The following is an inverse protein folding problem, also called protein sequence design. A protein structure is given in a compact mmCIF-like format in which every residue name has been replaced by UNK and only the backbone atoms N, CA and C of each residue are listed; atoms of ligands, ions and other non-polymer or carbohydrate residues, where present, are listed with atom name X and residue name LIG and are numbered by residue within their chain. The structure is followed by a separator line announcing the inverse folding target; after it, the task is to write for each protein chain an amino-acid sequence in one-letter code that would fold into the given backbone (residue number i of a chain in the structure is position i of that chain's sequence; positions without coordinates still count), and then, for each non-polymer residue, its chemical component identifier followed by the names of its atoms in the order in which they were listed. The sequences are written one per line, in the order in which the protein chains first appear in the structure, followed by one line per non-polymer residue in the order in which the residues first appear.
data_IF_870670167614
#
_entry.id   IF_870670167614
#
_cell.length_a   1.000
_cell.length_b   1.000
_cell.length_c   1.000
_cell.angle_alpha   90.00
_cell.angle_beta   90.00
_cell.angle_gamma   90.00
#
_symmetry.space_group_name_H-M   'P 1'
#
loop_
_entity.id
_entity.type
_entity.pdbx_description
1 polymer ?
#
# COMPACT_ATOMS: atom_id res chain seq x y z
N UNK A 1 23.81 24.58 19.80
CA UNK A 1 23.87 23.08 20.64
C UNK A 1 23.99 21.96 19.99
N UNK A 2 24.77 21.04 20.56
CA UNK A 2 24.35 19.40 20.28
C UNK A 2 23.69 18.49 21.27
N UNK A 3 22.56 17.82 20.68
CA UNK A 3 21.49 17.49 21.52
C UNK A 3 21.55 16.17 21.59
N UNK A 4 21.43 15.03 22.45
CA UNK A 4 21.62 13.59 22.49
C UNK A 4 19.79 13.77 23.09
N UNK A 5 19.22 12.54 22.54
CA UNK A 5 17.81 12.27 22.23
C UNK A 5 17.92 10.67 22.46
N UNK A 6 16.92 10.08 23.58
CA UNK A 6 17.22 8.79 23.99
C UNK A 6 15.23 8.66 23.83
N UNK A 7 14.58 7.72 24.12
CA UNK A 7 12.98 7.39 24.06
C UNK A 7 13.24 5.55 24.06
N UNK A 8 12.28 5.52 25.17
CA UNK A 8 12.10 3.34 25.16
C UNK A 8 10.77 3.67 25.46
N UNK A 9 9.79 2.30 25.10
CA UNK A 9 8.60 2.16 25.17
C UNK A 9 8.46 0.35 25.23
N UNK A 10 7.39 0.12 26.34
CA UNK A 10 7.68 -1.11 26.45
C UNK A 10 5.60 -1.49 26.67
N UNK A 11 5.03 -2.02 25.80
CA UNK A 11 3.71 -2.87 26.00
C UNK A 11 3.36 -4.00 25.70
N UNK A 12 2.32 -4.62 25.94
CA UNK A 12 1.59 -5.53 25.59
C UNK A 12 2.07 -6.02 24.16
N UNK A 13 1.95 -5.08 22.91
CA UNK A 13 2.06 -5.12 21.54
C UNK A 13 3.16 -4.96 20.98
N UNK A 14 4.75 -4.49 21.68
CA UNK A 14 5.59 -4.44 21.25
C UNK A 14 6.37 -3.43 22.19
N UNK A 15 7.52 -3.17 22.13
CA UNK A 15 9.00 -2.85 22.87
C UNK A 15 9.67 -1.89 21.59
N UNK A 16 10.31 -0.42 21.95
CA UNK A 16 11.04 0.25 21.09
C UNK A 16 12.20 0.91 21.36
N UNK A 17 13.26 0.82 21.10
CA UNK A 17 14.22 1.67 21.76
C UNK A 17 14.54 2.96 20.31
N UNK A 18 15.03 4.07 20.94
CA UNK A 18 15.26 5.33 19.45
C UNK A 18 16.45 5.59 20.51
N UNK A 19 17.53 6.43 19.77
CA UNK A 19 18.76 6.95 19.85
C UNK A 19 18.75 7.86 19.03
N UNK A 20 19.10 9.33 19.26
CA UNK A 20 19.49 10.26 18.36
C UNK A 20 20.47 10.99 18.80
N UNK A 21 21.23 11.80 17.68
CA UNK A 21 22.35 12.80 18.66
C UNK A 21 22.09 13.92 17.67
N UNK A 22 22.49 14.85 17.32
CA UNK A 22 22.61 16.06 16.29
C UNK A 22 23.07 17.21 16.84
N UNK A 23 23.98 17.59 16.07
CA UNK A 23 24.68 18.95 15.97
C UNK A 23 24.59 19.68 14.63
N UNK A 24 24.81 20.89 14.54
CA UNK A 24 24.66 21.90 12.96
C UNK A 24 25.47 21.43 12.31
N UNK A 25 26.38 20.32 12.27
CA UNK A 25 27.14 19.36 11.10
C UNK A 25 26.70 18.19 10.95
N UNK A 26 26.56 17.37 11.73
CA UNK A 26 26.08 15.90 12.13
C UNK A 26 24.69 15.35 13.01
N UNK A 27 23.77 15.04 12.33
CA UNK A 27 22.72 14.17 12.89
C UNK A 27 22.41 12.75 12.50
N UNK A 28 22.53 12.06 13.61
CA UNK A 28 22.50 10.56 13.72
C UNK A 28 21.68 10.02 14.26
N UNK A 29 20.12 9.17 14.08
CA UNK A 29 19.71 8.78 14.83
C UNK A 29 19.38 6.83 14.25
N UNK A 30 19.05 6.12 15.35
CA UNK A 30 18.72 5.01 15.66
C UNK A 30 17.28 4.73 16.09
N UNK A 31 16.35 3.72 14.85
CA UNK A 31 15.33 2.98 16.35
C UNK A 31 15.62 1.53 15.87
N UNK A 32 14.69 0.86 17.10
CA UNK A 32 14.52 -0.46 16.58
C UNK A 32 13.42 -0.66 17.34
N UNK A 33 12.47 -1.18 16.85
CA UNK A 33 11.32 -1.92 17.00
C UNK A 33 10.92 -3.26 17.11
N UNK A 34 10.37 -4.19 18.43
CA UNK A 34 9.69 -5.55 18.30
C UNK A 34 8.03 -5.05 18.36
N UNK A 35 7.26 -5.64 17.28
CA UNK A 35 5.90 -5.59 18.18
C UNK A 35 5.20 -6.73 17.39
N UNK A 36 4.20 -7.28 18.55
CA UNK A 36 3.76 -8.47 17.97
C UNK A 36 2.26 -7.88 18.55
N UNK A 37 1.15 -8.88 18.18
CA UNK A 37 -0.30 -8.34 18.59
C UNK A 37 -0.98 -10.08 18.76
N UNK A 38 0.50 -11.10 19.15
CA UNK A 38 -0.35 -12.39 19.74
C UNK A 38 -1.17 -11.99 20.93
N UNK A 39 -0.98 -11.66 21.44
CA UNK A 39 -1.81 -11.15 23.32
C UNK A 39 -2.74 -10.66 23.12
N UNK A 40 -3.52 -9.60 21.43
CA UNK A 40 -4.90 -9.26 21.56
C UNK A 40 -5.59 -10.31 20.76
N UNK A 41 -5.17 -10.77 19.79
CA UNK A 41 -5.62 -12.35 18.87
C UNK A 41 -5.78 -13.21 19.53
N UNK A 42 -5.36 -13.90 20.46
CA UNK A 42 -5.31 -14.71 21.08
C UNK A 42 -6.20 -14.67 22.26
N UNK A 43 -6.76 -13.07 22.65
CA UNK A 43 -7.86 -13.07 23.16
C UNK A 43 -9.49 -12.94 22.18
N UNK A 44 -9.21 -12.88 21.21
CA UNK A 44 -10.71 -12.70 20.41
C UNK A 44 -11.08 -13.78 19.50
N UNK A 45 -12.11 -14.21 19.82
CA UNK A 45 -13.14 -15.66 19.20
C UNK A 45 -12.55 -15.62 17.78
N UNK A 46 -11.56 -16.43 17.39
CA UNK A 46 -10.89 -16.24 15.83
C UNK A 46 -10.94 -17.43 15.29
N UNK A 47 -10.50 -17.84 13.87
CA UNK A 47 -10.32 -18.79 13.83
C UNK A 47 -9.55 -19.94 13.63
N UNK A 48 -8.76 -19.56 14.87
CA UNK A 48 -7.26 -20.31 14.90
C UNK A 48 -6.49 -19.04 15.67
N UNK A 49 -4.98 -19.84 16.20
CA UNK A 49 -4.22 -18.71 16.46
C UNK A 49 -3.22 -17.94 15.53
N UNK A 50 -3.50 -16.53 15.61
CA UNK A 50 -2.40 -15.96 15.04
C UNK A 50 -0.99 -15.36 16.16
N UNK A 51 0.11 -15.80 15.83
CA UNK A 51 1.41 -15.31 15.88
C UNK A 51 1.92 -13.84 15.04
N UNK A 52 1.50 -13.04 14.65
CA UNK A 52 2.18 -12.22 13.73
C UNK A 52 3.75 -11.50 14.90
N UNK A 53 4.23 -11.41 14.10
CA UNK A 53 6.20 -10.54 15.02
C UNK A 53 6.69 -9.46 14.17
N UNK A 54 7.07 -8.72 14.13
CA UNK A 54 7.78 -7.69 13.76
C UNK A 54 9.15 -7.28 14.39
N UNK A 55 9.96 -7.20 13.90
CA UNK A 55 11.21 -6.42 13.87
C UNK A 55 11.80 -5.50 13.28
N UNK A 56 11.52 -4.34 13.12
CA UNK A 56 13.05 -3.29 12.44
C UNK A 56 13.64 -2.61 12.82
N UNK A 57 14.87 -2.53 12.31
CA UNK A 57 15.97 -1.11 12.45
C UNK A 57 16.20 -0.36 11.40
N UNK A 58 16.11 0.77 11.62
CA UNK A 58 15.94 1.99 10.92
C UNK A 58 17.41 2.64 11.74
N UNK A 59 18.13 3.60 10.68
CA UNK A 59 19.25 4.25 10.56
C UNK A 59 19.15 5.44 9.96
N UNK A 60 18.96 6.61 10.41
CA UNK A 60 19.52 7.90 9.38
C UNK A 60 20.71 8.82 10.18
N UNK A 61 21.74 9.06 8.74
CA UNK A 61 22.47 9.78 9.29
C UNK A 61 22.78 11.09 8.24
N UNK A 62 22.70 11.99 8.78
CA UNK A 62 22.96 13.77 8.29
C UNK A 62 24.25 13.96 7.84
N UNK A 63 25.06 14.47 7.37
CA UNK A 63 26.12 15.20 7.40
C UNK A 63 26.36 16.47 7.03
N UNK A 64 26.86 17.66 7.48
CA UNK A 64 26.97 18.56 6.69
C UNK A 64 28.04 19.25 6.73
N UNK A 65 29.03 18.63 5.74
CA UNK A 65 30.38 19.95 6.09
C UNK A 65 30.69 20.83 6.01
N UNK A 66 29.73 21.43 5.47
CA UNK A 66 30.33 23.14 4.91
C UNK A 66 28.45 23.24 4.58
N UNK A 67 28.33 24.91 4.41
CA UNK A 67 26.95 25.20 4.36
C UNK A 67 26.69 24.97 2.59
N UNK A 68 27.61 24.30 1.61
CA UNK A 68 27.19 23.67 0.23
C UNK A 68 26.23 22.31 -0.03
N UNK A 69 27.02 21.65 0.99
CA UNK A 69 27.22 20.02 0.61
C UNK A 69 26.39 19.13 2.44
N UNK A 70 25.65 18.55 1.46
CA UNK A 70 24.65 17.77 2.74
C UNK A 70 24.81 16.66 2.01
N UNK A 71 24.85 15.88 2.91
CA UNK A 71 24.84 13.83 2.84
C UNK A 71 23.78 12.89 3.54
N UNK A 72 23.37 12.57 3.35
CA UNK A 72 22.41 12.48 4.08
C UNK A 72 22.24 10.43 3.47
N UNK A 73 22.32 9.79 4.07
CA UNK A 73 22.13 7.80 4.28
C UNK A 73 21.19 7.38 5.65
N UNK A 74 20.46 6.15 4.69
CA UNK A 74 19.27 5.90 5.21
C UNK A 74 19.30 4.19 5.08
N UNK A 75 19.14 3.62 6.36
CA UNK A 75 19.21 2.20 6.48
C UNK A 75 18.51 1.81 7.21
N UNK A 76 16.90 0.77 6.36
CA UNK A 76 16.02 -0.11 6.81
C UNK A 76 16.29 -1.44 6.84
N UNK A 77 16.18 -2.45 7.66
CA UNK A 77 15.82 -3.75 7.77
C UNK A 77 14.88 -4.48 8.64
N UNK A 78 13.68 -4.71 8.04
CA UNK A 78 12.77 -5.36 8.45
C UNK A 78 12.49 -6.82 8.55
N UNK A 79 11.91 -8.01 9.46
CA UNK A 79 11.45 -9.04 9.44
C UNK A 79 10.73 -9.34 10.03
N UNK A 80 9.66 -9.96 9.60
CA UNK A 80 8.13 -10.16 9.89
C UNK A 80 7.54 -11.39 9.39
N UNK A 81 7.26 -11.79 10.71
CA UNK A 81 7.09 -13.21 10.10
C UNK A 81 5.21 -13.57 11.17
N UNK A 82 4.67 -14.47 10.28
CA UNK A 82 3.72 -14.44 10.46
C UNK A 82 3.48 -16.15 10.68
N UNK A 83 2.59 -16.48 12.02
CA UNK A 83 1.85 -18.11 11.89
C UNK A 83 1.08 -17.53 12.19
N UNK A 84 0.31 -18.94 11.59
CA UNK A 84 -1.57 -19.03 12.13
C UNK A 84 -1.42 -20.95 12.01
N UNK A 85 -2.22 -21.05 13.07
CA UNK A 85 -2.71 -22.31 13.56
C UNK A 85 -4.28 -22.39 13.63
N UNK A 86 -4.64 -23.50 12.82
CA UNK A 86 -5.93 -23.06 12.88
C UNK A 86 -6.77 -23.92 14.08
N UNK A 87 -7.73 -23.16 14.64
CA UNK A 87 -8.49 -24.13 15.77
C UNK A 87 -9.51 -25.01 15.27
N UNK A 88 -10.00 -26.06 15.96
CA UNK A 88 -10.97 -26.91 15.68
C UNK A 88 -12.21 -25.85 16.17
N UNK A 89 -13.52 -25.76 15.66
CA UNK A 89 -14.60 -25.40 15.61
C UNK A 89 -16.17 -26.12 15.65
N UNK A 90 -17.02 -25.85 16.13
CA UNK A 90 -18.31 -26.50 16.72
C UNK A 90 -19.37 -25.45 16.64
N UNK A 91 -20.46 -25.21 15.50
CA UNK A 91 -21.30 -24.75 15.36
C UNK A 91 -22.74 -25.28 15.42
N UNK A 92 -23.71 -25.00 16.24
CA UNK A 92 -24.59 -25.94 16.57
C UNK A 92 -26.14 -24.31 15.79
N UNK A 93 -26.85 -25.44 14.65
CA UNK A 93 -28.26 -25.19 13.89
C UNK A 93 -28.98 -25.67 14.32
N UNK A 94 -30.32 -25.16 13.76
CA UNK A 94 -31.28 -26.02 13.78
C UNK A 94 -32.53 -25.35 14.20
N UNK A 95 -33.65 -26.43 14.74
CA UNK A 95 -34.39 -26.13 15.47
C UNK A 95 -34.63 -26.37 16.70
N UNK A 96 -35.27 -26.31 17.42
CA UNK A 96 -35.85 -27.18 18.99
C UNK A 96 -35.79 -29.05 18.88
N UNK A 97 -36.47 -29.04 17.67
CA UNK A 97 -36.86 -30.75 17.57
C UNK A 97 -35.97 -30.88 16.55
N UNK A 98 -34.92 -30.30 15.93
CA UNK A 98 -33.60 -30.45 15.13
C UNK A 98 -32.42 -29.65 15.01
N UNK A 99 -31.53 -30.21 16.01
CA UNK A 99 -30.43 -29.38 16.18
C UNK A 99 -29.39 -29.95 15.50
N UNK A 100 -28.44 -29.76 14.93
CA UNK A 100 -27.36 -30.61 14.21
C UNK A 100 -26.51 -29.54 14.56
N UNK A 101 -25.14 -30.30 14.66
CA UNK A 101 -24.05 -29.69 14.99
C UNK A 101 -23.38 -29.73 13.89
N UNK A 102 -22.71 -28.85 13.77
CA UNK A 102 -21.43 -28.66 12.54
C UNK A 102 -19.52 -28.41 13.17
N UNK A 103 -18.83 -29.61 12.72
CA UNK A 103 -17.95 -29.23 13.34
C UNK A 103 -16.62 -29.43 12.41
N UNK A 104 -15.66 -29.05 13.19
CA UNK A 104 -14.48 -28.89 11.75
C UNK A 104 -13.11 -29.07 12.59
N UNK A 105 -12.47 -29.83 12.38
CA UNK A 105 -11.30 -30.30 12.91
C UNK A 105 -10.46 -29.83 12.24
N UNK A 106 -9.15 -29.19 12.52
CA UNK A 106 -8.14 -28.74 12.17
C UNK A 106 -6.51 -29.20 12.01
N UNK A 107 -5.81 -29.26 11.17
CA UNK A 107 -4.52 -29.89 11.41
C UNK A 107 -3.64 -28.91 10.77
N UNK A 108 -2.47 -28.53 10.72
CA UNK A 108 -1.53 -27.76 10.25
C UNK A 108 -1.13 -26.41 10.72
N UNK A 109 -0.37 -26.06 9.46
CA UNK A 109 -0.11 -24.29 9.95
C UNK A 109 0.07 -23.77 8.36
N UNK A 110 -0.12 -22.36 8.82
CA UNK A 110 0.41 -21.23 7.67
C UNK A 110 1.93 -20.77 8.23
N UNK A 111 2.60 -20.40 7.39
CA UNK A 111 3.72 -19.70 8.07
C UNK A 111 4.47 -18.21 6.96
N UNK A 112 3.98 -17.39 7.40
CA UNK A 112 4.92 -16.70 6.19
C UNK A 112 5.89 -15.59 6.94
N UNK A 113 6.80 -15.24 5.85
CA UNK A 113 8.33 -14.50 6.54
C UNK A 113 8.19 -13.64 5.03
N UNK A 114 8.63 -12.29 5.43
CA UNK A 114 8.73 -11.13 4.69
C UNK A 114 10.10 -10.14 5.43
N UNK A 115 10.89 -10.44 4.55
CA UNK A 115 12.15 -10.04 4.83
C UNK A 115 12.42 -8.83 4.00
N UNK A 116 12.98 -7.67 4.17
CA UNK A 116 12.90 -6.43 3.56
C UNK A 116 14.09 -5.87 4.29
N UNK A 117 15.29 -5.46 3.28
CA UNK A 117 16.42 -4.35 3.26
C UNK A 117 16.03 -3.29 2.33
N UNK A 118 16.69 -2.17 2.88
CA UNK A 118 16.78 -0.79 2.26
C UNK A 118 17.39 -0.18 2.50
N UNK A 119 18.59 0.72 1.85
CA UNK A 119 19.37 1.45 1.44
C UNK A 119 19.55 2.54 0.53
N UNK A 120 19.99 3.91 1.25
CA UNK A 120 19.63 4.89 0.23
C UNK A 120 20.80 5.84 0.71
N UNK A 121 21.75 6.43 -0.28
CA UNK A 121 22.62 7.33 -0.13
C UNK A 121 22.26 8.94 -0.75
N UNK A 122 22.02 9.81 -0.24
CA UNK A 122 21.75 11.10 -1.01
C UNK A 122 22.77 11.76 -0.86
N UNK A 123 23.12 12.75 -2.04
CA UNK A 123 24.51 14.34 -2.02
C UNK A 123 23.37 14.92 -2.59
N UNK A 124 23.30 16.12 -1.80
CA UNK A 124 23.11 17.49 -2.11
C UNK A 124 23.47 18.82 -2.21
N UNK A 125 24.24 19.59 -3.57
CA UNK A 125 24.71 20.65 -3.19
C UNK A 125 23.70 21.65 -3.31
N UNK A 126 24.11 22.54 -2.77
CA UNK A 126 23.94 24.32 -2.69
C UNK A 126 24.50 24.68 -3.64
N UNK A 127 23.88 25.41 -4.89
CA UNK A 127 24.87 26.13 -5.89
C UNK A 127 24.88 27.33 -5.14
N UNK A 128 24.24 28.14 -5.25
CA UNK A 128 23.17 29.60 -4.53
C UNK A 128 22.66 28.79 -3.44
N UNK A 129 21.63 30.35 -3.03
CA UNK A 129 20.97 30.13 -2.04
C UNK A 129 19.49 29.15 -2.24
N UNK A 130 19.95 29.63 -3.61
CA UNK A 130 18.08 29.89 -4.84
C UNK A 130 18.27 28.20 -4.91
N UNK A 131 19.49 27.90 -5.00
CA UNK A 131 19.22 26.76 -6.50
C UNK A 131 20.06 25.99 -6.06
N UNK A 132 19.74 23.82 -5.77
CA UNK A 132 20.44 23.11 -5.32
C UNK A 132 20.36 21.78 -6.57
N UNK A 133 21.15 21.11 -6.26
CA UNK A 133 21.49 19.71 -7.03
C UNK A 133 21.14 18.51 -6.20
N UNK A 134 20.48 17.37 -6.08
CA UNK A 134 20.51 16.47 -5.26
C UNK A 134 20.45 14.96 -6.14
N UNK A 135 21.43 14.32 -5.93
CA UNK A 135 21.75 13.11 -6.55
C UNK A 135 21.17 12.07 -5.26
N UNK A 136 20.10 10.56 -5.61
CA UNK A 136 19.83 10.12 -5.03
C UNK A 136 20.35 8.24 -4.98
N UNK A 137 21.06 7.96 -4.44
CA UNK A 137 21.21 6.08 -5.13
C UNK A 137 20.33 5.31 -3.91
N UNK A 138 19.55 4.58 -4.37
CA UNK A 138 18.74 3.68 -3.44
C UNK A 138 19.13 1.99 -3.57
N UNK A 139 19.14 0.91 -3.09
CA UNK A 139 18.46 -0.09 -2.90
C UNK A 139 17.73 -1.18 -2.48
N UNK A 140 16.48 -1.47 -2.70
CA UNK A 140 15.53 -1.97 -2.29
C UNK A 140 15.64 -3.77 -2.23
N UNK A 141 15.31 -4.63 -1.38
CA UNK A 141 15.53 -6.07 -1.25
C UNK A 141 14.39 -6.52 -0.60
N UNK A 142 13.50 -7.41 -1.48
CA UNK A 142 12.69 -8.17 -0.31
C UNK A 142 12.51 -9.77 -0.64
N UNK A 143 12.22 -10.72 0.10
CA UNK A 143 12.20 -11.67 0.53
C UNK A 143 10.59 -12.43 0.69
N UNK A 144 10.11 -12.64 0.29
CA UNK A 144 8.31 -13.09 0.63
C UNK A 144 8.66 -14.62 0.25
N UNK A 145 7.78 -14.94 1.42
CA UNK A 145 7.53 -16.76 1.74
C UNK A 145 6.25 -16.89 2.24
N UNK A 146 5.75 -17.22 1.50
CA UNK A 146 3.96 -17.89 2.54
C UNK A 146 4.24 -19.63 2.06
N UNK A 147 3.84 -19.89 2.81
CA UNK A 147 4.07 -21.76 3.03
C UNK A 147 2.57 -22.19 4.00
N UNK A 148 2.02 -22.47 3.72
CA UNK A 148 0.84 -23.47 4.33
C UNK A 148 0.78 -24.93 4.01
N UNK A 149 0.83 -26.26 4.84
CA UNK A 149 -0.21 -26.95 5.05
C UNK A 149 -1.41 -27.24 5.70
N UNK A 150 -2.71 -27.19 5.51
CA UNK A 150 -3.70 -26.75 6.01
C UNK A 150 -4.24 -28.43 5.77
N UNK A 151 -4.57 -28.61 6.79
CA UNK A 151 -5.79 -29.95 6.32
C UNK A 151 -7.12 -29.53 7.68
N UNK A 152 -8.40 -30.26 6.77
CA UNK A 152 -9.56 -30.01 7.43
C UNK A 152 -10.67 -31.31 7.50
N UNK A 153 -11.10 -31.83 8.43
CA UNK A 153 -12.02 -32.48 8.83
C UNK A 153 -13.43 -32.12 8.89
N UNK A 154 -14.57 -32.46 8.28
CA UNK A 154 -16.10 -31.14 9.05
C UNK A 154 -16.83 -32.63 8.84
N UNK A 155 -17.34 -32.56 9.95
CA UNK A 155 -18.27 -33.55 10.16
C UNK A 155 -20.18 -32.80 10.86
N UNK A 156 -21.08 -33.27 9.88
CA UNK A 156 -22.57 -33.06 10.46
C UNK A 156 -23.12 -33.69 11.38
N UNK A 157 -23.71 -33.88 12.47
CA UNK A 157 -23.99 -34.32 13.11
C UNK A 157 -25.44 -34.08 13.57
N UNK A 158 -26.46 -35.16 13.71
CA UNK A 158 -27.53 -34.32 14.37
C UNK A 158 -27.33 -34.60 16.28
N UNK A 159 -28.00 -33.76 16.97
CA UNK A 159 -27.64 -33.76 18.31
C UNK A 159 -28.49 -35.10 18.97
N UNK A 160 -29.52 -35.62 18.16
CA UNK A 160 -30.04 -36.90 18.78
C UNK A 160 -29.48 -38.07 18.28
N UNK A 161 -29.19 -38.22 17.43
CA UNK A 161 -29.09 -39.54 16.68
C UNK A 161 -27.22 -39.92 17.26
N UNK A 162 -26.62 -38.77 16.96
CA UNK A 162 -25.28 -38.80 16.85
C UNK A 162 -24.64 -39.50 15.69
N UNK A 163 -25.48 -39.98 14.47
CA UNK A 163 -25.06 -40.58 13.46
C UNK A 163 -24.40 -38.78 12.47
N UNK A 164 -23.60 -39.61 11.83
CA UNK A 164 -22.58 -38.35 10.73
C UNK A 164 -23.69 -38.14 9.57
N UNK A 165 -24.20 -37.16 9.30
CA UNK A 165 -24.97 -36.94 7.93
C UNK A 165 -24.17 -36.14 7.00
N UNK A 166 -22.80 -36.35 7.34
CA UNK A 166 -21.46 -35.71 6.01
C UNK A 166 -20.65 -35.59 6.97
N UNK A 167 -19.66 -36.60 5.96
CA UNK A 167 -17.74 -36.22 6.31
C UNK A 167 -17.51 -35.56 4.96
N UNK A 168 -16.65 -34.91 5.01
CA UNK A 168 -15.40 -34.17 4.15
C UNK A 168 -14.22 -33.99 4.33
N UNK A 169 -13.68 -33.86 3.82
CA UNK A 169 -11.72 -32.97 4.16
C UNK A 169 -11.48 -32.33 3.21
N UNK A 170 -10.64 -31.42 3.33
CA UNK A 170 -10.04 -30.41 2.49
C UNK A 170 -8.42 -30.58 2.95
N UNK A 171 -7.89 -30.39 1.84
CA UNK A 171 -5.94 -30.10 2.04
C UNK A 171 -5.75 -29.19 1.20
N UNK A 172 -5.16 -28.21 2.02
CA UNK A 172 -4.47 -27.24 1.09
C UNK A 172 -3.08 -26.69 1.05
N UNK A 173 -2.11 -26.73 0.34
CA UNK A 173 -0.76 -26.39 -0.02
C UNK A 173 -0.38 -25.27 -0.52
N UNK A 174 0.68 -25.16 0.05
CA UNK A 174 1.39 -23.85 -0.94
C UNK A 174 3.09 -23.69 -0.43
N UNK A 175 3.48 -23.33 -1.41
CA UNK A 175 4.99 -23.16 -1.39
C UNK A 175 5.04 -21.75 -2.33
N UNK A 176 5.22 -20.90 -1.85
CA UNK A 176 5.20 -19.53 -2.52
C UNK A 176 6.53 -18.68 -2.28
N UNK A 177 7.42 -17.74 -3.01
CA UNK A 177 8.62 -17.26 -2.87
C UNK A 177 8.82 -16.37 -4.13
N UNK A 178 8.66 -15.28 -3.51
CA UNK A 178 8.88 -13.51 -4.11
C UNK A 178 10.28 -13.28 -3.91
N UNK A 179 11.67 -12.86 -4.88
CA UNK A 179 12.30 -12.25 -4.02
C UNK A 179 12.20 -10.97 -5.38
N UNK A 180 12.34 -10.14 -4.66
CA UNK A 180 12.14 -8.48 -5.62
C UNK A 180 13.75 -7.63 -5.04
N UNK A 181 14.15 -7.71 -6.38
CA UNK A 181 15.59 -6.59 -6.22
C UNK A 181 15.72 -5.30 -6.79
N UNK A 182 14.98 -3.84 -6.49
CA UNK A 182 15.08 -2.48 -7.06
C UNK A 182 16.03 -1.65 -6.92
N UNK A 183 17.02 -1.04 -7.58
CA UNK A 183 18.01 -0.49 -7.41
C UNK A 183 17.43 1.35 -7.93
N UNK A 184 17.75 2.48 -7.73
CA UNK A 184 17.54 3.55 -8.38
C UNK A 184 18.31 4.66 -8.10
N UNK A 185 18.56 5.14 -9.27
CA UNK A 185 19.04 6.72 -9.08
C UNK A 185 18.48 7.89 -9.07
N UNK A 186 18.52 8.98 -8.36
CA UNK A 186 17.40 9.91 -9.36
C UNK A 186 18.27 11.04 -8.87
N UNK A 187 18.31 11.70 -9.70
CA UNK A 187 18.98 13.37 -9.91
C UNK A 187 17.89 14.74 -9.95
N UNK A 188 17.93 15.57 -9.11
CA UNK A 188 16.64 16.43 -8.90
C UNK A 188 17.38 17.98 -8.63
N UNK A 189 17.00 18.95 -9.54
CA UNK A 189 16.97 20.09 -9.64
C UNK A 189 16.10 20.89 -9.06
N UNK A 190 16.58 21.72 -8.08
CA UNK A 190 15.02 23.13 -7.73
C UNK A 190 16.16 24.04 -7.67
N UNK A 191 15.29 25.19 -8.16
CA UNK A 191 15.53 26.75 -8.14
C UNK A 191 14.42 27.31 -8.29
N UNK A 192 15.14 28.58 -7.35
CA UNK A 192 13.89 30.00 -6.71
C UNK A 192 13.83 30.72 -7.58
N UNK A 193 13.34 31.39 -8.84
CA UNK A 193 13.83 32.44 -9.66
C UNK A 193 12.58 33.18 -9.18
N UNK A 194 12.12 34.28 -8.75
CA UNK A 194 11.53 35.77 -8.32
C UNK A 194 9.82 35.17 -7.83
N UNK A 195 9.20 34.67 -8.64
CA UNK A 195 8.11 33.92 -8.20
C UNK A 195 7.68 32.98 -8.82
N UNK A 196 8.88 31.62 -8.99
CA UNK A 196 9.18 30.92 -9.78
C UNK A 196 9.53 29.81 -9.06
N UNK A 197 9.31 28.45 -8.45
CA UNK A 197 9.97 27.33 -7.97
C UNK A 197 9.95 26.47 -8.82
N UNK A 198 10.97 26.08 -9.65
CA UNK A 198 10.87 25.25 -10.56
C UNK A 198 11.73 24.04 -9.73
N UNK A 199 11.03 22.73 -10.20
CA UNK A 199 11.61 21.31 -9.62
C UNK A 199 11.65 20.69 -11.21
N UNK A 200 12.60 20.06 -11.41
CA UNK A 200 12.68 19.22 -12.59
C UNK A 200 13.74 17.97 -12.18
N UNK A 201 13.31 16.62 -12.00
CA UNK A 201 13.66 15.39 -11.66
C UNK A 201 14.41 14.64 -12.89
N UNK A 202 14.91 13.37 -12.63
CA UNK A 202 15.59 12.52 -13.61
C UNK A 202 15.44 11.12 -12.87
N UNK A 203 14.94 9.91 -13.08
CA UNK A 203 14.90 8.79 -12.14
C UNK A 203 15.47 7.55 -13.24
N UNK A 204 16.07 6.37 -12.64
CA UNK A 204 15.93 5.13 -13.50
C UNK A 204 16.03 4.11 -12.23
N UNK A 205 15.34 3.28 -12.55
CA UNK A 205 15.17 2.00 -11.40
C UNK A 205 15.16 0.79 -12.56
N UNK A 206 16.20 0.17 -11.92
CA UNK A 206 16.30 -1.41 -12.41
C UNK A 206 15.62 -2.18 -11.72
N UNK A 207 14.74 -3.10 -11.64
CA UNK A 207 13.34 -3.93 -10.91
C UNK A 207 14.33 -5.24 -11.68
N UNK A 208 14.64 -6.18 -10.59
CA UNK A 208 14.48 -7.82 -10.94
C UNK A 208 13.77 -8.19 -10.02
N UNK A 209 12.64 -9.31 -10.42
CA UNK A 209 12.14 -9.70 -9.74
C UNK A 209 11.76 -11.43 -10.04
N UNK A 210 12.19 -12.11 -8.92
CA UNK A 210 11.42 -13.71 -9.13
C UNK A 210 10.51 -14.24 -8.65
N UNK A 211 9.68 -15.30 -9.28
CA UNK A 211 8.56 -15.91 -8.24
C UNK A 211 8.58 -16.67 -8.91
N UNK A 212 8.58 -18.11 -7.44
CA UNK A 212 8.29 -19.64 -7.45
C UNK A 212 7.00 -20.18 -6.89
N UNK A 213 5.64 -20.33 -7.69
CA UNK A 213 4.73 -20.62 -6.33
C UNK A 213 4.45 -22.04 -6.90
N UNK A 214 3.72 -22.54 -5.77
CA UNK A 214 3.11 -23.80 -5.65
C UNK A 214 1.79 -24.22 -5.11
N UNK A 215 0.64 -24.09 -5.15
CA UNK A 215 -0.36 -24.26 -4.88
C UNK A 215 -1.26 -25.35 -4.85
N UNK A 216 -1.96 -25.94 -4.23
CA UNK A 216 -2.90 -27.02 -4.60
C UNK A 216 -4.13 -27.26 -3.46
N UNK A 217 -5.01 -27.44 -3.89
CA UNK A 217 -6.20 -27.84 -2.75
C UNK A 217 -7.10 -29.39 -3.30
N UNK A 218 -6.83 -30.27 -2.26
CA UNK A 218 -8.02 -31.65 -2.87
C UNK A 218 -8.62 -31.38 -2.03
N UNK A 219 -9.70 -31.60 -2.17
CA UNK A 219 -11.39 -32.09 -1.61
C UNK A 219 -11.64 -33.11 -1.47
N UNK A 220 -12.24 -34.17 -0.64
CA UNK A 220 -13.29 -34.43 -0.63
C UNK A 220 -14.94 -34.33 0.17
N UNK A 221 -16.28 -34.64 -0.37
CA UNK A 221 -17.29 -34.38 0.52
C UNK A 221 -18.05 -35.35 0.14
N UNK A 222 -19.03 -35.73 1.05
CA UNK A 222 -19.95 -36.56 1.36
C UNK A 222 -20.87 -36.18 1.08
N UNK A 223 -21.35 -36.20 -0.05
CA UNK A 223 -22.62 -36.60 -0.94
C UNK A 223 -23.41 -34.65 -0.96
N UNK A 224 -22.37 -33.65 0.05
CA UNK A 224 -23.56 -32.30 0.01
C UNK A 224 -23.25 -31.49 -1.08
N UNK A 225 -21.78 -30.80 -1.35
CA UNK A 225 -20.95 -29.97 -1.92
C UNK A 225 -20.64 -30.19 -3.36
N UNK A 226 -20.25 -31.53 -3.66
CA UNK A 226 -19.45 -31.86 -4.78
C UNK A 226 -20.12 -33.05 -4.88
N UNK A 227 -20.54 -33.58 -6.36
CA UNK A 227 -20.46 -35.18 -6.50
C UNK A 227 -19.53 -35.71 -5.99
N UNK A 228 -20.24 -36.64 -4.65
CA UNK A 228 -19.05 -37.73 -3.95
C UNK A 228 -19.05 -38.83 -5.22
N UNK A 229 -17.57 -39.15 -5.32
CA UNK A 229 -16.81 -39.89 -6.30
C UNK A 229 -16.25 -41.19 -5.69
N UNK A 230 -16.25 -41.15 -4.51
CA UNK A 230 -15.73 -42.15 -3.28
C UNK A 230 -14.86 -41.73 -2.05
N UNK A 231 -14.20 -42.25 -1.19
CA UNK A 231 -13.11 -41.64 -0.87
C UNK A 231 -12.15 -41.06 -0.54
N UNK A 232 -11.79 -41.16 -1.77
CA UNK A 232 -10.03 -40.06 -2.53
C UNK A 232 -10.50 -38.91 -2.22
N UNK A 233 -9.47 -38.65 -2.12
CA UNK A 233 -9.44 -37.08 -1.84
C UNK A 233 -8.87 -36.32 -3.78
N UNK A 234 -9.82 -35.47 -4.16
CA UNK A 234 -9.59 -34.78 -5.45
C UNK A 234 -8.97 -33.89 -5.70
N UNK A 235 -8.18 -33.32 -6.73
CA UNK A 235 -7.27 -32.56 -6.57
C UNK A 235 -8.84 -31.40 -7.57
N UNK A 236 -8.99 -29.98 -6.23
CA UNK A 236 -10.07 -29.21 -7.13
C UNK A 236 -9.09 -27.85 -7.95
N UNK A 237 -8.17 -27.79 -7.59
CA UNK A 237 -7.35 -26.79 -7.61
C UNK A 237 -5.96 -26.77 -7.34
N UNK A 238 -4.93 -26.72 -8.38
CA UNK A 238 -3.69 -26.40 -9.07
C UNK A 238 -3.38 -25.08 -9.71
N UNK A 239 -2.06 -24.35 -9.17
CA UNK A 239 -1.52 -22.74 -9.62
C UNK A 239 0.43 -23.60 -9.54
N UNK A 240 0.74 -23.40 -10.39
CA UNK A 240 2.30 -22.83 -10.90
C UNK A 240 2.65 -22.16 -11.05
N UNK A 241 3.75 -21.27 -11.03
CA UNK A 241 4.31 -19.72 -11.60
C UNK A 241 5.78 -20.12 -11.25
N UNK A 242 6.64 -20.49 -12.24
CA UNK A 242 7.87 -19.95 -12.07
C UNK A 242 8.18 -18.67 -12.99
N UNK A 243 8.15 -17.27 -12.84
CA UNK A 243 8.09 -16.04 -13.35
C UNK A 243 9.75 -15.16 -13.13
N UNK A 244 10.05 -14.79 -14.00
CA UNK A 244 11.01 -13.69 -13.70
C UNK A 244 11.01 -12.45 -14.84
N UNK A 245 10.74 -11.26 -13.62
CA UNK A 245 10.86 -9.95 -14.41
C UNK A 245 12.24 -9.23 -14.28
N UNK A 246 12.76 -8.82 -15.80
CA UNK A 246 13.99 -7.98 -15.32
C UNK A 246 13.55 -6.70 -16.53
N UNK A 247 13.35 -5.98 -15.82
CA UNK A 247 12.68 -4.12 -16.73
C UNK A 247 13.82 -3.41 -15.93
N UNK A 248 13.49 -1.96 -16.55
CA UNK A 248 14.27 -1.04 -16.34
C UNK A 248 13.45 0.39 -16.57
N UNK A 249 13.00 0.95 -15.70
CA UNK A 249 11.78 2.44 -15.15
C UNK A 249 12.69 3.90 -15.83
N UNK A 250 12.78 4.61 -16.62
CA UNK A 250 13.02 6.07 -16.82
C UNK A 250 11.44 6.70 -16.31
N UNK A 251 12.13 7.45 -15.36
CA UNK A 251 11.51 8.53 -15.75
C UNK A 251 11.82 10.25 -15.20
N UNK A 252 10.91 11.30 -16.00
CA UNK A 252 11.48 12.51 -15.55
C UNK A 252 10.40 13.64 -15.89
N UNK A 253 10.41 14.60 -14.82
CA UNK A 253 9.63 15.67 -14.64
C UNK A 253 10.26 16.55 -14.41
N UNK A 254 9.24 18.04 -14.91
CA UNK A 254 9.57 19.46 -14.78
C UNK A 254 8.45 19.79 -14.20
N UNK A 255 8.51 21.03 -13.33
CA UNK A 255 6.80 21.19 -12.48
C UNK A 255 7.55 22.66 -12.41
N UNK A 256 6.48 23.82 -12.56
CA UNK A 256 6.76 25.09 -11.73
C UNK A 256 5.74 25.50 -10.55
N UNK A 257 5.83 25.96 -9.82
CA UNK A 257 5.04 26.87 -8.76
C UNK A 257 5.36 28.61 -9.04
N UNK A 258 4.08 29.05 -9.75
CA UNK A 258 4.62 30.16 -10.29
C UNK A 258 3.38 31.06 -9.13
N UNK A 259 3.76 32.06 -8.42
CA UNK A 259 3.48 32.87 -7.39
C UNK A 259 2.85 34.11 -7.73
N UNK A 260 1.64 34.75 -8.18
CA UNK A 260 1.45 36.25 -8.45
C UNK A 260 0.22 36.55 -7.94
N UNK A 261 0.35 37.82 -8.24
CA UNK A 261 -1.46 38.53 -7.13
C UNK A 261 -1.89 39.14 -8.66
N UNK A 262 -3.11 39.63 -8.49
CA UNK A 262 -4.17 40.49 -9.42
C UNK A 262 -3.36 42.28 -9.34
N UNK A 263 -3.58 42.65 -10.17
CA UNK A 263 -3.80 44.27 -10.14
C UNK A 263 -4.35 45.03 -8.69
N UNK A 264 -3.34 46.07 -8.16
CA UNK A 264 -3.67 45.94 -6.45
C UNK A 264 -3.18 45.04 -5.69
N UNK A 265 -2.35 43.92 -6.28
CA UNK A 265 -2.18 43.01 -4.86
C UNK A 265 -2.96 42.56 -4.14
N UNK A 266 -4.17 42.29 -4.09
CA UNK A 266 -5.49 42.25 -3.26
C UNK A 266 -5.43 40.37 -3.40
N UNK A 267 -6.07 40.12 -4.93
CA UNK A 267 -5.78 38.47 -5.02
C UNK A 267 -4.77 37.96 -4.90
N UNK A 268 -4.41 36.85 -4.71
CA UNK A 268 -2.97 35.80 -4.63
C UNK A 268 -3.38 34.69 -5.15
N UNK A 269 -2.21 34.53 -6.20
CA UNK A 269 -2.62 33.34 -7.35
C UNK A 269 -1.45 32.38 -6.62
N UNK A 270 -1.45 31.17 -6.93
CA UNK A 270 -0.72 30.38 -6.98
C UNK A 270 -0.98 28.83 -8.16
N UNK A 271 -0.09 29.15 -8.98
CA UNK A 271 -0.35 28.05 -10.61
C UNK A 271 0.72 27.18 -9.91
N UNK A 272 0.53 25.90 -9.87
CA UNK A 272 1.64 24.64 -10.23
C UNK A 272 1.08 24.11 -11.70
N UNK A 273 2.06 23.57 -11.83
CA UNK A 273 1.76 23.14 -13.84
C UNK A 273 3.43 22.50 -14.12
N UNK A 274 3.33 21.30 -14.35
CA UNK A 274 4.06 20.04 -14.86
C UNK A 274 3.85 19.43 -15.82
N UNK A 275 4.62 18.06 -16.51
CA UNK A 275 4.95 17.56 -17.13
C UNK A 275 5.71 16.33 -16.37
N UNK A 276 4.83 14.83 -16.20
CA UNK A 276 5.97 14.02 -16.08
C UNK A 276 5.88 13.13 -17.72
N UNK A 277 7.10 12.32 -17.88
CA UNK A 277 7.44 11.19 -19.25
C UNK A 277 7.58 10.17 -18.29
N UNK A 278 6.90 8.93 -18.63
CA UNK A 278 7.69 7.94 -18.07
C UNK A 278 7.86 6.54 -18.63
N UNK A 279 8.72 5.66 -18.78
CA UNK A 279 8.67 4.65 -19.93
C UNK A 279 9.35 3.53 -18.99
N UNK A 280 8.65 2.42 -19.04
CA UNK A 280 8.89 0.93 -18.89
C UNK A 280 9.23 -0.07 -19.99
N UNK A 281 10.40 -0.74 -19.80
CA UNK A 281 11.46 -1.73 -20.59
C UNK A 281 10.91 -2.59 -20.71
N UNK A 282 9.53 -3.10 -19.82
CA UNK A 282 9.19 -4.59 -19.82
C UNK A 282 7.85 -4.87 -21.10
N UNK A 283 7.33 -4.03 -20.95
CA UNK A 283 5.78 -3.49 -22.16
C UNK A 283 6.39 -2.65 -23.28
N UNK A 284 7.61 -1.66 -23.10
CA UNK A 284 8.15 -0.79 -24.05
C UNK A 284 7.03 0.37 -24.26
N UNK A 285 6.30 0.65 -22.64
CA UNK A 285 5.17 1.91 -22.72
C UNK A 285 5.89 3.01 -22.70
N UNK A 286 5.67 4.07 -23.02
CA UNK A 286 5.98 5.26 -22.91
C UNK A 286 4.73 6.15 -22.72
N UNK A 287 4.32 7.26 -21.35
CA UNK A 287 3.38 8.09 -20.51
C UNK A 287 4.14 8.89 -20.30
N UNK A 288 2.98 10.18 -20.86
CA UNK A 288 2.89 11.43 -20.65
C UNK A 288 2.01 11.86 -19.71
N UNK A 289 1.97 12.82 -18.41
CA UNK A 289 1.20 12.65 -17.55
C UNK A 289 1.30 14.48 -17.51
N UNK A 290 0.55 15.68 -18.14
CA UNK A 290 0.63 16.79 -17.25
C UNK A 290 -0.60 16.54 -16.25
N UNK A 291 -0.11 17.65 -15.84
CA UNK A 291 -0.78 18.49 -14.47
C UNK A 291 -0.86 19.99 -14.56
N UNK A 292 -1.96 20.15 -13.72
CA UNK A 292 -2.22 21.76 -13.73
C UNK A 292 -2.81 22.22 -12.18
N UNK A 293 -2.50 23.12 -11.34
CA UNK A 293 -3.34 23.17 -9.91
C UNK A 293 -3.74 24.85 -10.02
N UNK A 294 -4.73 25.46 -9.30
CA UNK A 294 -4.79 26.33 -9.25
C UNK A 294 -5.39 26.82 -7.75
N UNK A 295 -4.37 27.72 -7.15
CA UNK A 295 -4.74 28.05 -5.88
C UNK A 295 -5.17 29.64 -6.07
N UNK A 296 -6.43 30.15 -5.29
CA UNK A 296 -6.57 31.45 -5.07
C UNK A 296 -7.05 31.75 -3.97
N UNK A 297 -6.63 32.76 -2.96
CA UNK A 297 -6.39 33.79 -2.29
C UNK A 297 -7.15 34.58 -2.34
N UNK A 298 -9.12 34.99 -2.15
CA UNK A 298 -9.36 36.19 -2.84
C UNK A 298 -9.20 37.33 -2.32
N UNK A 299 -9.14 38.63 -2.98
CA UNK A 299 -9.31 39.68 -2.31
C UNK A 299 -10.46 40.40 -1.35
N UNK A 300 -11.89 39.89 -1.31
CA UNK A 300 -12.49 40.38 -0.32
C UNK A 300 -12.47 39.12 0.68
N UNK A 301 -11.67 38.29 0.89
CA UNK A 301 -11.28 37.34 2.20
C UNK A 301 -9.88 36.55 2.62
N UNK A 302 -9.31 36.79 2.87
CA UNK A 302 -8.44 36.45 3.10
C UNK A 302 -7.89 35.13 3.84
N UNK A 303 -8.97 34.80 4.65
CA UNK A 303 -9.21 33.60 5.60
C UNK A 303 -9.94 31.98 4.53
N UNK A 304 -10.26 32.49 3.03
CA UNK A 304 -10.53 31.74 2.07
C UNK A 304 -9.80 31.51 1.57
N UNK A 305 -9.43 29.76 0.75
CA UNK A 305 -8.97 29.71 0.05
C UNK A 305 -9.33 28.85 -1.19
N UNK A 306 -9.60 28.76 -2.26
CA UNK A 306 -9.92 28.09 -3.18
C UNK A 306 -9.13 27.17 -4.17
N UNK A 307 -8.98 25.98 -4.40
CA UNK A 307 -8.44 25.19 -5.32
C UNK A 307 -8.77 24.76 -6.37
N UNK A 308 -8.76 24.57 -7.68
CA UNK A 308 -8.51 24.06 -8.91
C UNK A 308 -7.80 23.34 -8.86
N UNK A 309 -7.86 21.67 -9.83
CA UNK A 309 -6.89 21.50 -10.10
C UNK A 309 -7.34 20.18 -11.20
N UNK A 310 -6.46 19.86 -12.24
CA UNK A 310 -6.98 18.35 -13.00
C UNK A 310 -5.31 17.73 -13.60
N UNK A 311 -5.38 16.82 -13.97
CA UNK A 311 -4.12 16.25 -14.28
C UNK A 311 -4.51 14.86 -14.50
N UNK A 312 -3.41 14.17 -15.73
CA UNK A 312 -3.52 12.95 -16.42
C UNK A 312 -2.69 12.13 -15.41
N UNK A 313 -2.83 11.21 -14.51
CA UNK A 313 -1.91 9.93 -13.96
C UNK A 313 -1.69 8.30 -14.69
N UNK A 314 -1.18 8.14 -14.41
CA UNK A 314 -1.00 6.55 -14.74
C UNK A 314 -0.17 5.93 -13.84
N UNK A 315 -0.48 4.80 -13.25
CA UNK A 315 -0.20 3.37 -12.54
C UNK A 315 0.50 2.59 -13.06
N UNK A 316 1.65 2.54 -13.49
CA UNK A 316 2.17 0.97 -14.11
C UNK A 316 1.76 0.05 -13.01
N UNK A 317 1.24 -1.39 -13.89
CA UNK A 317 0.96 -2.41 -12.83
C UNK A 317 2.04 -2.83 -12.17
N UNK A 318 1.96 -3.48 -10.99
CA UNK A 318 2.49 -4.41 -9.75
C UNK A 318 2.55 -5.68 -10.07
N UNK A 319 3.44 -6.50 -10.02
CA UNK A 319 3.86 -7.71 -10.51
C UNK A 319 2.56 -8.87 -10.78
N UNK A 320 1.82 -8.79 -9.50
CA UNK A 320 0.74 -9.94 -9.35
C UNK A 320 -0.47 -8.77 -10.42
N UNK A 321 -0.32 -7.39 -11.22
CA UNK A 321 -1.40 -7.28 -11.78
C UNK A 321 -1.27 -7.49 -13.24
N UNK A 322 0.13 -8.32 -13.46
CA UNK A 322 0.81 -8.86 -14.90
C UNK A 322 0.38 -10.18 -15.16
N UNK A 323 0.15 -10.86 -13.93
CA UNK A 323 -0.37 -12.11 -13.92
C UNK A 323 -1.48 -12.27 -15.12
N UNK A 324 -1.26 -13.26 -16.07
CA UNK A 324 -2.29 -14.58 -16.62
C UNK A 324 -2.37 -15.37 -16.66
N UNK A 325 -3.56 -15.69 -15.98
CA UNK A 325 -3.36 -17.78 -15.96
C UNK A 325 -4.27 -18.29 -16.88
N UNK A 326 -3.68 -19.57 -17.46
CA UNK A 326 -3.99 -20.24 -18.26
C UNK A 326 -3.92 -22.26 -17.56
N UNK A 327 -5.26 -22.50 -18.03
CA UNK A 327 -5.44 -23.78 -17.02
C UNK A 327 -4.93 -25.03 -18.41
N UNK A 328 -3.97 -26.05 -17.83
CA UNK A 328 -3.77 -26.87 -19.12
C UNK A 328 -3.97 -28.47 -18.05
N UNK A 329 -5.15 -29.50 -18.38
CA UNK A 329 -4.37 -30.79 -18.04
C UNK A 329 -5.31 -30.42 -16.22
N UNK A 330 -5.76 -29.49 -15.84
CA UNK A 330 -6.64 -29.03 -14.68
C UNK A 330 -5.33 -28.64 -13.57
N UNK A 331 -4.22 -28.00 -14.36
CA UNK A 331 -3.05 -27.54 -13.73
C UNK A 331 -3.09 -26.13 -14.28
N UNK A 332 -3.29 -24.78 -13.61
CA UNK A 332 -3.67 -23.77 -13.99
C UNK A 332 -1.89 -23.21 -13.56
N UNK A 333 -1.36 -22.55 -14.93
CA UNK A 333 -0.21 -22.07 -15.17
C UNK A 333 0.03 -20.58 -14.94
N UNK A 334 0.64 -19.62 -13.87
CA UNK A 334 0.06 -18.10 -14.32
C UNK A 334 1.51 -17.94 -14.96
N UNK A 335 2.07 -17.13 -16.09
CA UNK A 335 2.77 -16.08 -16.71
C UNK A 335 2.32 -14.90 -16.42
N UNK A 336 3.50 -14.03 -17.05
CA UNK A 336 3.46 -12.81 -16.98
C UNK A 336 2.98 -11.97 -18.28
N UNK A 337 1.96 -11.36 -18.27
CA UNK A 337 1.30 -10.75 -19.62
C UNK A 337 2.54 -9.37 -19.81
N UNK A 338 3.01 -9.48 -21.00
CA UNK A 338 3.89 -8.48 -21.55
C UNK A 338 3.40 -7.30 -22.04
N UNK A 339 1.29 -7.53 -22.53
CA UNK A 339 0.83 -6.34 -23.18
C UNK A 339 -0.05 -5.78 -21.91
N UNK A 340 0.00 -5.79 -20.65
CA UNK A 340 -0.83 -5.54 -19.99
C UNK A 340 0.20 -4.00 -20.00
N UNK A 341 -0.57 -3.07 -20.08
CA UNK A 341 -0.33 -1.33 -20.05
C UNK A 341 -0.49 -0.37 -18.25
N UNK A 342 0.12 0.40 -18.72
CA UNK A 342 -0.25 1.50 -17.33
C UNK A 342 -1.98 1.80 -17.05
N UNK A 343 -2.69 1.62 -15.78
CA UNK A 343 -3.99 1.96 -15.69
C UNK A 343 -3.96 4.00 -15.43
N UNK A 344 -4.83 4.49 -16.10
CA UNK A 344 -5.02 6.01 -16.25
C UNK A 344 -6.25 5.98 -15.52
N UNK A 345 -6.05 7.47 -15.21
CA UNK A 345 -7.08 8.38 -14.00
C UNK A 345 -6.97 9.70 -14.60
N UNK A 346 -7.54 10.27 -15.38
CA UNK A 346 -8.15 12.07 -14.92
C UNK A 346 -8.75 12.68 -14.08
N UNK A 347 -8.18 13.35 -13.30
CA UNK A 347 -9.16 13.68 -12.58
C UNK A 347 -8.97 14.91 -12.34
N UNK A 348 -10.45 15.47 -12.00
CA UNK A 348 -11.02 17.16 -11.81
C UNK A 348 -11.28 17.16 -10.40
N UNK A 349 -10.56 18.22 -9.98
CA UNK A 349 -10.43 18.52 -8.50
C UNK A 349 -11.25 20.07 -7.78
N UNK A 350 -12.32 20.19 -7.30
CA UNK A 350 -12.12 21.77 -6.62
C UNK A 350 -12.12 21.73 -5.42
N UNK A 351 -11.78 22.26 -4.50
CA UNK A 351 -11.32 22.41 -2.97
C UNK A 351 -12.05 23.95 -2.62
N UNK A 352 -12.70 23.85 -1.43
CA UNK A 352 -12.85 25.46 -0.49
C UNK A 352 -12.46 25.00 0.60
N UNK A 353 -11.44 25.79 1.32
CA UNK A 353 -11.29 26.36 2.31
C UNK A 353 -11.87 27.64 3.17
N UNK A 354 -11.99 27.52 4.28
CA UNK A 354 -12.64 28.62 5.28
C UNK A 354 -12.04 28.62 6.66
N UNK A 355 -11.33 29.61 6.97
CA UNK A 355 -10.68 29.71 8.43
C UNK A 355 -11.87 30.61 9.20
N UNK A 356 -12.67 30.26 10.06
CA UNK A 356 -13.38 31.32 10.99
C UNK A 356 -13.39 31.57 12.54
N UNK A 357 -13.44 32.33 13.39
CA UNK A 357 -13.31 31.97 14.84
C UNK A 357 -14.53 32.56 14.82
N UNK A 358 -15.23 31.14 15.91
CA UNK A 358 -16.39 31.56 17.26
C UNK A 358 -15.98 31.80 18.52
N UNK A 359 -16.77 32.39 18.94
CA UNK A 359 -16.02 32.84 20.21
C UNK A 359 -14.51 32.81 20.49
N UNK A 360 -13.94 33.96 19.93
CA UNK A 360 -12.30 33.46 20.07
C UNK A 360 -11.64 32.64 19.07
N UNK A 361 -12.38 31.24 19.25
CA UNK A 361 -11.74 30.22 19.16
C UNK A 361 -11.68 29.85 17.40
N UNK A 362 -10.49 29.01 17.43
CA UNK A 362 -10.21 29.24 15.60
C UNK A 362 -11.04 27.56 15.09
N UNK A 363 -11.79 27.86 13.66
CA UNK A 363 -12.36 26.92 12.67
C UNK A 363 -11.40 26.98 11.66
N UNK A 364 -11.70 25.57 11.35
CA UNK A 364 -11.68 25.74 9.83
C UNK A 364 -12.29 24.79 9.46
N UNK A 365 -13.34 25.09 8.02
CA UNK A 365 -14.03 24.37 7.16
C UNK A 365 -13.12 24.20 5.73
N UNK A 366 -13.28 22.86 5.49
CA UNK A 366 -12.53 22.38 4.44
C UNK A 366 -13.39 21.93 3.87
N UNK A 367 -13.85 21.80 1.92
CA UNK A 367 -14.84 21.08 1.44
C UNK A 367 -13.85 20.74 0.01
N UNK A 368 -13.97 19.08 -0.28
CA UNK A 368 -13.46 18.97 -1.69
C UNK A 368 -14.63 18.03 -2.49
N UNK A 369 -14.73 18.06 -3.74
CA UNK A 369 -15.66 17.84 -4.59
C UNK A 369 -14.61 17.16 -5.80
N UNK A 370 -14.57 15.78 -6.66
CA UNK A 370 -13.79 15.46 -7.07
C UNK A 370 -14.63 14.29 -8.11
N UNK A 371 -13.94 14.06 -9.31
CA UNK A 371 -14.34 13.22 -10.12
C UNK A 371 -13.04 12.93 -10.58
N UNK A 372 -13.11 11.37 -10.77
CA UNK A 372 -11.97 10.69 -11.74
C UNK A 372 -12.43 9.84 -12.84
N UNK A 373 -12.32 10.00 -13.82
CA UNK A 373 -12.21 9.09 -15.19
C UNK A 373 -11.05 7.80 -14.69
N UNK A 374 -11.47 6.71 -14.66
CA UNK A 374 -10.61 5.47 -14.86
C UNK A 374 -10.95 4.76 -16.47
N UNK A 375 -9.62 4.36 -16.35
CA UNK A 375 -9.44 3.48 -17.77
C UNK A 375 -8.29 2.92 -17.94
N UNK A 376 -8.50 1.83 -18.49
CA UNK A 376 -7.53 0.70 -18.71
C UNK A 376 -7.05 -0.13 -17.29
N UNK A 377 -8.26 -0.08 -16.32
CA UNK A 377 -7.89 -0.90 -15.35
C UNK A 377 -7.80 -2.38 -15.41
N UNK A 378 -7.43 -3.27 -14.93
CA UNK A 378 -7.06 -4.39 -14.61
C UNK A 378 -8.11 -4.58 -13.21
N UNK A 379 -9.15 -5.77 -13.97
CA UNK A 379 -10.00 -6.28 -13.43
C UNK A 379 -9.41 -7.59 -12.33
N UNK A 380 -10.18 -7.68 -11.11
CA UNK A 380 -9.90 -8.81 -10.12
C UNK A 380 -10.99 -8.90 -9.40
N UNK A 381 -11.36 -10.28 -9.01
CA UNK A 381 -11.88 -11.20 -7.78
C UNK A 381 -11.31 -11.14 -7.11
N UNK A 382 -12.29 -11.15 -5.94
CA UNK A 382 -11.88 -11.79 -4.03
C UNK A 382 -12.58 -12.94 -4.07
N UNK A 383 -11.79 -13.92 -3.70
CA UNK A 383 -12.69 -15.60 -3.56
C UNK A 383 -11.97 -16.15 -2.22
N UNK A 384 -12.37 -16.09 -0.93
CA UNK A 384 -12.30 -16.68 -0.21
C UNK A 384 -10.62 -15.44 0.57
N UNK A 385 -10.86 -14.49 0.51
CA UNK A 385 -9.83 -13.09 0.74
C UNK A 385 -8.16 -13.78 -0.48
N UNK A 386 -8.54 -14.09 -1.26
CA UNK A 386 -7.59 -14.62 -2.34
C UNK A 386 -8.22 -13.71 -3.42
N UNK A 387 -7.00 -12.58 -3.83
CA UNK A 387 -7.43 -11.79 -4.97
C UNK A 387 -6.86 -12.26 -5.98
N UNK A 388 -7.46 -12.61 -6.95
CA UNK A 388 -7.07 -12.71 -8.46
C UNK A 388 -7.16 -11.88 -9.23
N UNK A 389 -6.15 -11.54 -9.76
CA UNK A 389 -5.85 -10.46 -11.16
C UNK A 389 -6.32 -11.14 -12.38
N UNK A 390 -7.15 -10.66 -13.57
CA UNK A 390 -6.89 -10.90 -15.01
C UNK A 390 -5.99 -10.82 -15.99
N UNK A 391 -5.35 -9.77 -15.48
CA UNK A 391 -3.71 -9.71 -16.18
C UNK A 391 -4.23 -8.90 -16.96
N UNK A 392 -5.29 -8.31 -17.76
CA UNK A 392 -5.64 -7.49 -19.20
C UNK A 392 -6.11 -5.90 -18.55
N UNK A 393 -6.06 -5.19 -19.19
CA UNK A 393 -6.56 -4.11 -19.08
C UNK A 393 -8.03 -3.29 -19.84
N UNK A 394 -8.95 -4.56 -19.11
CA UNK A 394 -10.32 -4.23 -19.89
C UNK A 394 -11.40 -3.98 -19.58
N UNK A 395 -10.87 -3.11 -18.48
CA UNK A 395 -12.36 -2.05 -17.51
C UNK A 395 -12.20 -0.57 -17.39
N UNK A 396 -12.75 0.26 -17.42
CA UNK A 396 -13.18 1.61 -17.10
C UNK A 396 -13.88 1.64 -16.45
N UNK A 397 -13.77 2.88 -15.72
CA UNK A 397 -14.83 3.57 -14.42
C UNK A 397 -14.51 4.63 -14.19
N UNK A 398 -15.09 5.15 -12.79
CA UNK A 398 -14.98 6.41 -12.63
C UNK A 398 -15.35 6.33 -10.96
N UNK A 399 -14.63 7.68 -10.22
CA UNK A 399 -15.04 7.52 -9.27
C UNK A 399 -15.47 9.17 -8.98
N UNK A 400 -16.55 9.58 -8.02
CA UNK A 400 -16.89 10.70 -7.66
C UNK A 400 -17.25 10.91 -6.36
N UNK A 401 -17.15 12.14 -5.85
CA UNK A 401 -16.85 12.40 -4.32
C UNK A 401 -17.15 13.86 -3.88
N UNK A 402 -17.56 13.86 -2.74
CA UNK A 402 -17.12 15.00 -2.06
C UNK A 402 -17.11 14.62 -0.43
N UNK A 403 -15.97 15.52 -0.11
CA UNK A 403 -15.36 14.95 1.19
C UNK A 403 -15.59 16.58 1.43
N UNK A 404 -16.12 16.52 3.26
CA UNK A 404 -16.16 18.03 3.51
C UNK A 404 -15.58 17.54 5.25
N UNK A 405 -14.78 18.93 6.19
CA UNK A 405 -14.49 18.89 7.36
C UNK A 405 -14.45 19.83 8.06
N UNK A 406 -15.17 19.73 9.21
CA UNK A 406 -15.03 20.97 10.20
C UNK A 406 -13.90 20.20 11.25
N UNK A 407 -12.87 21.61 11.38
CA UNK A 407 -11.72 21.08 12.17
C UNK A 407 -12.11 22.37 13.42
N UNK A 408 -11.93 22.09 14.57
CA UNK A 408 -11.84 23.40 15.43
C UNK A 408 -12.07 22.83 17.16
N UNK A 409 -11.81 23.90 17.81
CA UNK A 409 -11.98 23.66 19.42
C UNK A 409 -13.76 23.56 19.68
N UNK A 410 -14.03 22.83 19.39
CA UNK A 410 -15.65 22.79 20.11
C UNK A 410 -16.03 22.76 21.38
N UNK A 411 -14.97 22.45 22.04
CA UNK A 411 -15.10 22.30 24.05
C UNK A 411 -13.97 23.17 24.07
N UNK A 412 -13.40 23.74 24.99
CA UNK A 412 -12.14 24.46 25.14
C UNK A 412 -11.09 23.35 25.84
N UNK A 413 -10.03 23.74 24.91
CA UNK A 413 -9.08 23.03 25.26
C UNK A 413 -8.71 21.62 24.73
N UNK A 414 -9.60 21.23 23.91
CA UNK A 414 -9.73 19.62 22.97
C UNK A 414 -10.10 20.26 21.21
N UNK A 415 -8.98 19.82 20.52
CA UNK A 415 -8.78 19.48 19.69
C UNK A 415 -9.62 19.01 18.80
N UNK A 416 -10.68 19.33 17.75
CA UNK A 416 -12.34 18.14 17.77
C UNK A 416 -12.46 18.60 15.94
N UNK A 417 -12.73 17.24 15.22
CA UNK A 417 -13.59 17.66 13.76
C UNK A 417 -14.50 16.74 14.06
N UNK A 418 -15.13 17.45 12.73
CA UNK A 418 -15.88 16.39 12.03
C UNK A 418 -16.19 16.70 10.65
N UNK A 419 -15.83 15.08 10.48
CA UNK A 419 -15.81 14.46 8.70
C UNK A 419 -17.09 13.90 8.14
N UNK A 420 -17.32 14.57 7.15
CA UNK A 420 -18.49 14.05 6.31
C UNK A 420 -17.75 12.89 4.61
N UNK A 421 -17.93 12.25 3.93
CA UNK A 421 -17.87 11.87 2.91
C UNK A 421 -18.64 11.10 2.12
N UNK A 422 -19.00 11.49 0.89
CA UNK A 422 -20.01 10.81 0.28
C UNK A 422 -19.02 10.41 -0.99
N UNK A 423 -18.96 9.10 -1.62
CA UNK A 423 -18.58 8.09 -3.00
C UNK A 423 -19.27 7.91 -3.41
N UNK A 424 -18.92 8.04 -4.96
CA UNK A 424 -19.70 6.76 -5.61
C UNK A 424 -18.77 5.87 -6.40
N UNK A 425 -18.64 4.80 -6.54
CA UNK A 425 -17.47 4.68 -7.55
C UNK A 425 -18.05 3.78 -8.31
N UNK A 426 -17.85 3.59 -9.75
CA UNK A 426 -18.09 2.43 -10.36
C UNK A 426 -16.97 1.91 -11.55
N UNK A 427 -17.06 0.58 -11.80
CA UNK A 427 -16.18 -0.24 -12.88
C UNK A 427 -16.86 -1.34 -13.77
#
# INVERSE_FOLDING_TARGET
PSRLEASAYASLLGDGIYVGYGNKKFAWSNSVRYKTTRNLLGSLDTKGEYRPTFVDYQTFLTLKPNKRWEINILGNISNNNYNFYPEDRETRFGTSEDVKSFRVFFDGQEKDVFRTYFGSAGLTYKICNATKVSLTASAFKTHEQERYDIQGQYRLTPTETSENLGVGTFFQHARNYLDAHVESLKMMFNTKAKKHDIEAAFTIKNEHITENSAEYEMRDSSNYNIPHTGSDLKMIYSMRAKNSLSARRMEAYIQDTYRFASAGKKTLYTLNYGVRIAHWSYNKETILSPRVSLGIIPAFNENVTMRLATGLYYQSPFFKEIRDTSTVNGVTYATLNRKAKSQRSIHLIAGYDYRFKINNRQFRFSAEAYYKILGNLIPYSVNNVKVVYYGGNECSGHAAGLDMKLYGEFVPGADSWLSFSLMNTRM
#
